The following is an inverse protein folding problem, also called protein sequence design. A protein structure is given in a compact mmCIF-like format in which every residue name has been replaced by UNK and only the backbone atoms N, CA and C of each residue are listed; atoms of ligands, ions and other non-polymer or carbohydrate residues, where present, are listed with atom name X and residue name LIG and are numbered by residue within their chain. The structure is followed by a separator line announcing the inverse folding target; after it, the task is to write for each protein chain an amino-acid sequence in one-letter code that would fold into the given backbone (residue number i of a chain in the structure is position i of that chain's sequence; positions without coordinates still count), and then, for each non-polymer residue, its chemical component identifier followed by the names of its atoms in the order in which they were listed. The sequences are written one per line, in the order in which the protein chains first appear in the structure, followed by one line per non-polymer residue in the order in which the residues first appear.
data_IF_958092774965
#
_entry.id   IF_958092774965
#
_cell.length_a   1.000
_cell.length_b   1.000
_cell.length_c   1.000
_cell.angle_alpha   90.00
_cell.angle_beta   90.00
_cell.angle_gamma   90.00
#
_symmetry.space_group_name_H-M   'P 1'
#
loop_
_entity.id
_entity.type
_entity.pdbx_description
1 polymer ?
#
# COMPACT_ATOMS: atom_id res chain seq x y z
N UNK A 1 -17.14 40.04 -89.76
CA UNK A 1 -18.39 38.91 -89.47
C UNK A 1 -18.54 38.27 -88.13
N UNK A 2 -19.00 38.96 -86.50
CA UNK A 2 -18.96 37.91 -85.69
C UNK A 2 -19.80 36.95 -85.54
N UNK A 3 -19.11 36.12 -85.79
CA UNK A 3 -19.84 34.55 -85.51
C UNK A 3 -20.88 35.26 -84.43
N UNK A 4 -22.44 34.60 -84.28
CA UNK A 4 -23.38 34.69 -83.10
C UNK A 4 -23.22 33.03 -82.89
N UNK A 5 -22.28 33.14 -81.31
CA UNK A 5 -22.35 31.99 -80.89
C UNK A 5 -23.62 32.02 -80.58
N UNK A 6 -24.47 30.66 -80.65
CA UNK A 6 -25.77 29.80 -80.34
C UNK A 6 -25.94 29.93 -78.91
N UNK A 7 -27.27 30.06 -78.38
CA UNK A 7 -27.44 30.33 -76.69
C UNK A 7 -27.19 29.06 -76.15
N UNK A 8 -27.86 27.64 -76.83
CA UNK A 8 -27.42 26.27 -76.34
C UNK A 8 -25.75 26.60 -75.65
N UNK A 9 -24.98 26.58 -76.75
CA UNK A 9 -23.67 26.54 -76.07
C UNK A 9 -23.01 27.56 -75.25
N UNK A 10 -23.29 28.93 -75.21
CA UNK A 10 -23.75 29.69 -74.49
C UNK A 10 -23.71 29.19 -72.93
N UNK A 11 -24.98 28.59 -73.14
CA UNK A 11 -25.77 28.02 -71.99
C UNK A 11 -25.23 26.54 -70.73
N UNK A 12 -23.95 25.77 -72.07
CA UNK A 12 -23.71 24.52 -71.46
C UNK A 12 -21.73 25.26 -71.46
N UNK A 13 -21.14 26.30 -71.61
CA UNK A 13 -20.19 27.32 -71.15
C UNK A 13 -20.47 27.64 -69.38
N UNK A 14 -21.58 28.43 -69.45
CA UNK A 14 -21.86 29.45 -68.37
C UNK A 14 -21.68 28.38 -66.93
N UNK A 15 -21.48 27.10 -66.76
CA UNK A 15 -21.03 26.82 -65.14
C UNK A 15 -19.69 26.92 -65.58
N UNK A 16 -18.87 26.42 -66.62
CA UNK A 16 -16.69 26.40 -66.80
C UNK A 16 -16.96 28.56 -66.39
N UNK A 17 -17.87 29.39 -67.06
CA UNK A 17 -17.17 30.63 -67.02
C UNK A 17 -17.96 31.37 -65.76
N UNK A 18 -18.61 30.84 -65.16
CA UNK A 18 -19.11 30.99 -63.81
C UNK A 18 -17.51 30.47 -62.37
N UNK A 19 -17.37 29.01 -62.98
CA UNK A 19 -16.33 28.48 -62.55
C UNK A 19 -14.62 29.29 -62.54
N UNK A 20 -15.17 30.04 -63.23
CA UNK A 20 -13.20 31.17 -64.16
C UNK A 20 -12.71 29.97 -64.63
N UNK A 21 -13.14 28.79 -65.71
CA UNK A 21 -12.40 27.72 -66.08
C UNK A 21 -12.25 27.68 -67.29
N UNK A 22 -12.83 29.26 -68.15
CA UNK A 22 -13.07 29.52 -69.45
C UNK A 22 -11.88 30.48 -69.64
N UNK A 23 -11.08 29.85 -71.10
CA UNK A 23 -10.06 30.10 -71.95
C UNK A 23 -10.92 32.14 -71.99
N UNK A 24 -10.00 33.06 -72.49
CA UNK A 24 -10.09 34.51 -72.44
C UNK A 24 -10.56 34.63 -74.10
N UNK A 25 -10.56 33.78 -75.10
CA UNK A 25 -11.23 34.03 -76.27
C UNK A 25 -12.91 33.62 -75.61
N UNK A 26 -13.23 32.72 -74.96
CA UNK A 26 -14.35 31.51 -74.75
C UNK A 26 -15.26 33.15 -73.70
N UNK A 27 -14.60 33.57 -73.12
CA UNK A 27 -14.78 34.30 -71.88
C UNK A 27 -15.75 35.61 -72.77
N UNK A 28 -15.02 36.19 -73.57
CA UNK A 28 -14.92 37.33 -74.59
C UNK A 28 -16.42 37.06 -75.42
N UNK A 29 -16.11 35.45 -75.73
CA UNK A 29 -17.57 35.23 -76.28
C UNK A 29 -18.72 35.57 -75.80
N UNK A 30 -18.76 34.86 -74.62
CA UNK A 30 -20.05 34.38 -73.58
C UNK A 30 -20.57 36.17 -72.88
N UNK A 31 -19.68 36.39 -72.76
CA UNK A 31 -19.96 38.07 -72.05
C UNK A 31 -20.62 39.11 -73.26
N UNK A 32 -19.88 38.85 -75.10
CA UNK A 32 -20.53 39.87 -76.19
C UNK A 32 -22.17 39.32 -76.02
N UNK A 33 -22.55 37.59 -76.02
CA UNK A 33 -23.62 36.85 -75.95
C UNK A 33 -24.62 37.37 -74.92
N UNK A 34 -24.38 37.69 -73.65
CA UNK A 34 -24.97 37.51 -72.32
C UNK A 34 -25.36 39.32 -72.62
N UNK A 35 -25.02 40.08 -73.20
CA UNK A 35 -25.88 41.47 -73.35
C UNK A 35 -26.43 41.41 -74.20
N UNK A 36 -26.81 40.70 -75.28
CA UNK A 36 -27.73 40.95 -75.93
C UNK A 36 -29.05 39.82 -75.86
N UNK A 37 -28.83 38.72 -74.78
CA UNK A 37 -29.69 37.90 -75.01
C UNK A 37 -29.81 37.81 -73.08
N UNK A 38 -31.25 37.99 -72.69
CA UNK A 38 -31.58 38.04 -71.42
C UNK A 38 -31.71 37.18 -70.82
N UNK A 39 -32.38 35.70 -71.77
CA UNK A 39 -32.89 34.39 -71.31
C UNK A 39 -31.25 33.40 -70.73
N UNK A 40 -30.18 34.24 -71.10
CA UNK A 40 -28.40 33.67 -70.79
C UNK A 40 -27.73 34.45 -69.47
N UNK A 41 -28.36 35.72 -69.64
CA UNK A 41 -28.35 36.67 -68.53
C UNK A 41 -28.63 36.03 -67.47
N UNK A 42 -29.90 35.88 -67.12
CA UNK A 42 -30.98 35.47 -66.08
C UNK A 42 -30.30 33.95 -65.60
N UNK A 43 -29.52 33.20 -66.55
CA UNK A 43 -29.41 32.11 -65.90
C UNK A 43 -28.21 32.13 -65.65
N UNK A 44 -27.13 33.02 -65.98
CA UNK A 44 -25.79 33.57 -65.47
C UNK A 44 -26.06 33.53 -63.89
N UNK A 45 -26.63 34.80 -63.48
CA UNK A 45 -27.86 35.41 -62.37
C UNK A 45 -27.78 34.37 -61.26
N UNK A 46 -29.10 33.28 -61.73
CA UNK A 46 -29.49 32.45 -61.09
C UNK A 46 -28.22 31.40 -60.83
N UNK A 47 -27.24 31.23 -61.00
CA UNK A 47 -25.84 30.24 -61.22
C UNK A 47 -25.03 31.08 -59.84
N UNK A 48 -25.00 31.98 -60.15
CA UNK A 48 -23.94 33.24 -59.41
C UNK A 48 -24.69 32.85 -58.19
N UNK A 49 -25.79 33.23 -57.98
CA UNK A 49 -26.47 33.46 -56.67
C UNK A 49 -26.59 32.26 -55.58
N UNK A 50 -26.45 30.98 -56.64
CA UNK A 50 -26.64 29.61 -55.67
C UNK A 50 -24.91 29.58 -55.46
N UNK A 51 -23.80 29.71 -56.04
CA UNK A 51 -22.52 29.77 -56.16
C UNK A 51 -21.93 30.45 -54.91
N UNK A 52 -23.13 31.83 -54.83
CA UNK A 52 -22.38 32.68 -53.33
C UNK A 52 -23.50 31.62 -51.97
N UNK A 53 -24.27 31.43 -52.05
CA UNK A 53 -25.01 30.65 -51.32
C UNK A 53 -24.44 29.30 -50.83
N UNK A 54 -23.59 28.61 -52.12
CA UNK A 54 -22.79 27.28 -51.49
C UNK A 54 -21.50 27.44 -50.59
N UNK A 55 -21.14 29.07 -51.07
CA UNK A 55 -20.25 29.23 -50.43
C UNK A 55 -19.85 30.09 -48.79
N UNK A 56 -21.20 30.73 -48.87
CA UNK A 56 -21.43 30.98 -47.28
C UNK A 56 -22.18 29.70 -46.48
N UNK A 57 -22.97 28.75 -46.82
CA UNK A 57 -22.80 27.34 -46.30
C UNK A 57 -21.53 27.01 -45.93
N UNK A 58 -20.51 27.02 -46.97
CA UNK A 58 -19.10 25.92 -46.86
C UNK A 58 -18.41 26.80 -45.67
N UNK A 59 -18.70 28.42 -45.53
CA UNK A 59 -17.89 29.00 -44.64
C UNK A 59 -18.45 28.99 -43.46
N UNK A 60 -19.71 28.68 -43.01
CA UNK A 60 -20.05 28.64 -41.33
C UNK A 60 -20.05 27.38 -41.42
N UNK A 61 -20.17 26.22 -42.15
CA UNK A 61 -19.60 24.71 -41.77
C UNK A 61 -17.91 24.99 -41.06
N UNK A 62 -17.25 25.16 -41.94
CA UNK A 62 -15.65 25.83 -42.03
C UNK A 62 -16.17 26.29 -40.20
N UNK A 63 -16.79 27.67 -39.99
CA UNK A 63 -16.02 28.79 -38.36
C UNK A 63 -16.74 27.28 -37.90
N UNK A 64 -17.80 26.70 -37.76
CA UNK A 64 -18.72 25.65 -36.83
C UNK A 64 -16.94 24.82 -36.77
N UNK A 65 -16.93 24.12 -37.77
CA UNK A 65 -15.51 22.89 -36.88
C UNK A 65 -14.75 23.80 -36.47
N UNK A 66 -14.31 25.34 -36.63
CA UNK A 66 -13.32 25.60 -36.23
C UNK A 66 -13.65 26.26 -35.24
N UNK A 67 -14.34 26.47 -34.57
CA UNK A 67 -15.06 26.62 -32.98
C UNK A 67 -15.41 25.64 -32.72
N UNK A 68 -16.00 24.25 -32.89
CA UNK A 68 -15.69 23.27 -31.83
C UNK A 68 -14.65 22.45 -31.89
N UNK A 69 -13.54 22.72 -33.03
CA UNK A 69 -12.16 22.34 -32.62
C UNK A 69 -11.27 23.19 -31.46
N UNK A 70 -11.67 24.24 -31.49
CA UNK A 70 -11.48 25.48 -30.32
C UNK A 70 -11.92 25.07 -29.05
N UNK A 71 -12.81 25.08 -29.32
CA UNK A 71 -13.59 24.63 -27.69
C UNK A 71 -13.21 23.10 -27.01
N UNK A 72 -12.85 22.40 -28.04
CA UNK A 72 -12.78 20.71 -28.01
C UNK A 72 -10.93 20.35 -27.00
N UNK A 73 -10.06 21.64 -27.61
CA UNK A 73 -9.16 21.81 -27.68
C UNK A 73 -8.79 22.29 -26.14
N UNK A 74 -9.76 23.57 -26.16
CA UNK A 74 -10.08 24.27 -24.28
C UNK A 74 -10.48 22.45 -23.34
N UNK A 75 -11.42 21.88 -23.74
CA UNK A 75 -11.74 21.06 -22.70
C UNK A 75 -11.03 19.60 -22.82
N UNK A 76 -10.43 19.12 -23.81
CA UNK A 76 -8.91 18.77 -23.71
C UNK A 76 -7.62 19.16 -22.73
N UNK A 77 -7.76 20.35 -22.77
CA UNK A 77 -6.17 21.21 -21.91
C UNK A 77 -7.05 20.86 -20.63
N UNK A 78 -8.26 21.13 -20.25
CA UNK A 78 -9.00 21.13 -19.03
C UNK A 78 -8.33 19.63 -18.46
N UNK A 79 -9.43 19.02 -18.88
CA UNK A 79 -9.19 17.84 -18.88
C UNK A 79 -7.75 17.10 -18.16
N UNK A 80 -7.31 17.04 -19.58
CA UNK A 80 -5.38 16.86 -18.95
C UNK A 80 -4.92 17.81 -18.15
N UNK A 81 -4.96 18.89 -17.59
CA UNK A 81 -4.94 19.64 -16.34
C UNK A 81 -5.32 18.76 -15.34
N UNK A 82 -6.39 18.46 -15.38
CA UNK A 82 -6.76 18.17 -14.24
C UNK A 82 -6.34 16.47 -13.60
N UNK A 83 -6.11 15.85 -15.06
CA UNK A 83 -5.79 14.52 -14.60
C UNK A 83 -4.18 14.25 -14.35
N UNK A 84 -3.58 15.24 -15.06
CA UNK A 84 -2.25 15.81 -14.18
C UNK A 84 -2.18 16.07 -12.87
N UNK A 85 -2.67 17.29 -12.68
CA UNK A 85 -2.86 17.29 -11.11
C UNK A 85 -3.49 16.28 -10.10
N UNK A 86 -4.30 15.46 -10.55
CA UNK A 86 -5.10 14.28 -9.96
C UNK A 86 -3.05 13.09 -9.55
N UNK A 87 -2.85 13.18 -10.90
CA UNK A 87 -1.82 12.09 -10.69
C UNK A 87 -0.21 12.73 -10.12
N UNK A 88 -0.02 14.30 -10.19
CA UNK A 88 0.70 14.88 -9.53
C UNK A 88 0.73 14.72 -7.86
N UNK A 89 -0.84 14.82 -6.84
CA UNK A 89 -1.40 14.45 -5.77
C UNK A 89 -1.11 12.89 -5.61
N UNK A 90 -1.48 11.85 -6.34
CA UNK A 90 -1.23 10.48 -6.07
C UNK A 90 0.53 10.10 -5.97
N UNK A 91 1.36 10.77 -7.11
CA UNK A 91 2.53 10.60 -6.70
C UNK A 91 2.96 10.68 -5.54
N UNK A 92 2.95 12.49 -4.99
CA UNK A 92 3.07 13.12 -3.86
C UNK A 92 2.61 12.25 -2.70
N UNK A 93 1.52 11.35 -2.72
CA UNK A 93 1.03 11.21 -1.33
C UNK A 93 1.43 9.52 -1.11
N UNK A 94 1.33 8.84 -2.46
CA UNK A 94 2.56 7.65 -2.28
C UNK A 94 3.65 7.80 -2.19
N UNK A 95 4.78 8.38 -2.91
CA UNK A 95 5.67 8.04 -3.12
C UNK A 95 6.86 9.22 -1.68
N UNK A 96 5.96 10.21 -1.64
CA UNK A 96 6.82 11.35 -1.20
C UNK A 96 6.23 11.04 0.50
N UNK A 97 5.26 11.21 0.71
CA UNK A 97 4.53 11.01 2.30
C UNK A 97 4.52 9.30 2.78
N UNK A 98 4.47 8.55 1.66
CA UNK A 98 4.44 7.41 1.95
C UNK A 98 3.55 6.49 2.94
N UNK A 99 3.70 5.28 3.35
CA UNK A 99 2.62 4.66 4.25
C UNK A 99 3.57 4.53 5.42
N UNK A 100 2.67 3.95 6.44
CA UNK A 100 3.37 3.27 8.07
C UNK A 100 3.69 2.01 8.02
N UNK A 101 5.24 1.69 8.32
CA UNK A 101 5.10 0.47 8.13
C UNK A 101 4.63 -0.76 9.85
N UNK A 102 3.94 -1.36 9.30
CA UNK A 102 4.02 -2.21 11.23
C UNK A 102 5.33 -2.82 10.94
N UNK A 103 5.44 -2.64 13.13
CA UNK A 103 6.62 -3.05 13.60
C UNK A 103 6.80 -4.45 13.23
N UNK A 104 6.29 -5.42 13.14
CA UNK A 104 6.34 -6.95 12.82
C UNK A 104 6.58 -7.15 11.45
N UNK A 105 6.47 -6.02 10.49
CA UNK A 105 6.82 -5.86 8.64
C UNK A 105 8.41 -5.35 9.08
N UNK A 106 8.81 -5.37 9.78
CA UNK A 106 10.17 -4.64 9.80
C UNK A 106 11.04 -5.94 10.61
N UNK A 107 12.20 -6.00 10.51
CA UNK A 107 13.51 -6.29 11.09
C UNK A 107 14.20 -5.57 11.16
N UNK A 108 14.31 -5.58 12.85
CA UNK A 108 15.69 -4.38 13.37
C UNK A 108 15.98 -5.08 14.28
N UNK A 109 17.09 -3.92 14.91
CA UNK A 109 18.05 -4.30 15.85
C UNK A 109 18.33 -3.01 17.03
N UNK A 110 18.35 -3.13 17.55
CA UNK A 110 18.34 -1.78 18.76
C UNK A 110 19.75 -1.57 19.69
N UNK A 111 20.55 -0.93 19.60
CA UNK A 111 22.27 -0.73 20.07
C UNK A 111 21.61 0.65 20.94
N UNK A 112 22.58 0.69 22.41
CA UNK A 112 22.87 1.57 22.77
C UNK A 112 24.36 2.11 22.69
N UNK A 113 24.38 3.53 22.54
CA UNK A 113 26.18 3.83 22.61
C UNK A 113 25.97 5.27 23.02
N UNK A 114 26.30 4.63 24.16
CA UNK A 114 26.82 6.11 25.08
C UNK A 114 24.97 6.71 25.70
N UNK A 115 24.55 7.44 24.76
CA UNK A 115 23.13 8.71 24.88
C UNK A 115 22.66 7.74 23.67
N UNK A 116 22.70 7.47 22.81
CA UNK A 116 21.88 7.26 21.74
C UNK A 116 21.71 6.16 21.31
N UNK A 117 20.40 5.84 20.56
CA UNK A 117 19.69 4.15 20.53
C UNK A 117 19.91 4.68 18.95
N UNK A 118 20.26 3.48 18.80
CA UNK A 118 20.84 3.67 17.23
C UNK A 118 19.79 2.14 16.96
N UNK A 119 18.65 2.68 16.16
CA UNK A 119 17.76 1.39 15.15
C UNK A 119 18.26 0.95 13.73
N UNK A 120 18.55 -0.41 13.82
CA UNK A 120 19.10 -0.58 12.74
C UNK A 120 17.65 -1.32 12.09
N UNK A 121 17.39 -1.26 10.96
CA UNK A 121 16.40 -1.84 10.60
C UNK A 121 16.30 -2.25 9.13
N UNK A 122 15.37 -3.33 8.55
CA UNK A 122 15.15 -3.61 7.26
C UNK A 122 13.82 -4.08 7.28
N UNK A 123 13.23 -3.69 5.90
CA UNK A 123 11.82 -4.02 5.53
C UNK A 123 11.57 -5.45 5.03
N UNK A 124 10.77 -6.04 5.54
CA UNK A 124 10.66 -7.40 4.81
C UNK A 124 9.80 -7.70 3.80
N UNK A 125 9.29 -6.55 3.21
CA UNK A 125 8.81 -5.64 2.12
C UNK A 125 9.57 -6.04 0.62
N UNK A 126 9.96 -6.40 0.05
CA UNK A 126 10.78 -5.92 -1.45
C UNK A 126 10.53 -5.36 -1.82
N UNK A 127 9.06 -5.07 -2.25
CA UNK A 127 8.54 -4.18 -3.00
C UNK A 127 8.40 -2.98 -2.60
N UNK A 128 9.05 -2.52 -1.01
CA UNK A 128 8.87 -1.31 -0.59
C UNK A 128 10.45 -0.63 -0.30
N UNK A 129 11.08 0.45 0.24
CA UNK A 129 11.50 1.12 0.03
C UNK A 129 12.04 1.84 1.55
N UNK A 130 12.66 2.27 2.64
CA UNK A 130 12.64 3.16 3.44
C UNK A 130 12.40 4.36 3.26
N UNK A 131 11.66 5.15 3.62
CA UNK A 131 11.45 6.70 3.11
C UNK A 131 11.78 7.60 4.04
N UNK A 132 11.27 7.76 5.22
CA UNK A 132 11.86 8.73 6.40
C UNK A 132 11.00 8.27 7.71
N UNK A 133 11.59 8.24 8.66
CA UNK A 133 11.33 7.92 9.98
C UNK A 133 10.37 9.52 10.93
N UNK A 134 9.58 9.33 11.85
CA UNK A 134 8.78 10.05 12.05
C UNK A 134 8.48 10.21 13.72
N UNK A 135 9.79 10.86 14.57
CA UNK A 135 9.80 10.88 15.91
C UNK A 135 8.49 11.91 16.36
N UNK A 136 8.15 11.34 17.73
CA UNK A 136 7.42 12.40 18.36
C UNK A 136 7.64 11.86 20.25
N UNK A 137 7.54 12.93 20.79
CA UNK A 137 8.05 13.13 22.20
C UNK A 137 6.87 13.92 23.22
N UNK A 138 6.63 12.53 23.72
CA UNK A 138 5.76 12.86 25.00
C UNK A 138 5.97 12.52 26.12
N UNK A 139 6.01 13.68 26.98
CA UNK A 139 6.32 12.91 28.90
C UNK A 139 6.99 11.40 29.09
N UNK A 140 8.21 11.93 28.29
CA UNK A 140 9.36 10.43 28.98
C UNK A 140 9.06 9.53 27.65
N UNK A 141 8.17 9.80 26.87
CA UNK A 141 7.91 8.34 25.85
C UNK A 141 7.78 8.92 24.46
N UNK A 142 8.87 8.06 23.55
CA UNK A 142 8.96 8.59 22.52
C UNK A 142 8.22 7.30 21.70
N UNK A 143 8.16 7.64 20.66
CA UNK A 143 7.18 7.07 19.52
C UNK A 143 7.75 7.19 18.09
N UNK A 144 8.40 6.25 17.68
CA UNK A 144 8.90 5.65 16.26
C UNK A 144 8.01 5.61 15.32
N UNK A 145 7.97 6.22 14.22
CA UNK A 145 6.98 5.96 12.82
C UNK A 145 7.88 5.61 12.22
N UNK A 146 8.15 4.23 11.32
CA UNK A 146 8.77 4.02 10.06
C UNK A 146 7.97 4.51 8.70
N UNK A 147 8.34 5.04 7.94
CA UNK A 147 7.35 5.28 6.64
C UNK A 147 8.36 4.55 5.26
N UNK A 148 7.59 3.79 4.39
CA UNK A 148 7.75 3.19 3.09
C UNK A 148 6.81 3.51 2.16
N UNK A 149 7.77 3.55 1.31
CA UNK A 149 7.58 4.32 -0.11
C UNK A 149 7.83 3.01 -1.18
N UNK A 150 7.03 2.99 -2.38
CA UNK A 150 7.37 1.84 -3.55
C UNK A 150 8.58 1.85 -3.78
N UNK A 151 9.87 1.35 -4.24
CA UNK A 151 11.29 1.51 -4.55
C UNK A 151 10.79 2.02 -6.00
N UNK A 152 12.00 2.64 -6.09
CA UNK A 152 11.94 3.78 -7.03
C UNK A 152 13.06 3.74 -7.29
N UNK A 153 13.92 4.50 -8.48
CA UNK A 153 15.57 5.31 -8.58
C UNK A 153 16.32 5.73 -7.79
N UNK A 154 15.83 6.67 -6.73
CA UNK A 154 15.99 7.30 -5.96
C UNK A 154 15.88 6.37 -4.51
N UNK A 155 14.82 5.44 -4.08
CA UNK A 155 14.63 4.79 -3.12
C UNK A 155 14.84 3.46 -3.23
N UNK A 156 16.25 2.17 -3.23
CA UNK A 156 16.33 1.27 -3.80
C UNK A 156 16.75 0.28 -2.63
N UNK A 157 16.65 0.59 -1.36
CA UNK A 157 16.58 -0.26 -0.58
C UNK A 157 15.39 -0.11 0.94
N UNK A 158 14.97 -1.43 1.36
CA UNK A 158 14.38 -1.28 2.93
C UNK A 158 15.29 -0.78 4.10
N UNK A 159 16.36 -0.98 3.53
CA UNK A 159 17.09 -1.02 5.25
C UNK A 159 17.94 0.88 5.08
N UNK A 160 17.28 0.72 6.70
CA UNK A 160 17.66 2.20 7.25
C UNK A 160 18.56 1.92 8.61
N UNK A 161 19.59 2.98 9.03
CA UNK A 161 19.88 3.42 10.00
C UNK A 161 19.65 4.47 10.83
N UNK A 162 18.69 4.71 12.29
CA UNK A 162 18.74 5.89 12.61
C UNK A 162 19.13 6.04 13.83
N UNK A 163 19.54 7.65 14.42
CA UNK A 163 19.90 7.37 15.67
C UNK A 163 19.69 8.71 16.59
N UNK A 164 18.85 8.23 17.64
CA UNK A 164 18.44 8.91 18.68
C UNK A 164 18.65 9.49 20.05
N UNK A 165 19.04 10.95 20.49
CA UNK A 165 19.53 10.90 21.84
C UNK A 165 18.58 10.79 22.62
N UNK A 166 18.97 10.06 23.54
CA UNK A 166 17.97 9.67 25.07
C UNK A 166 18.58 10.44 26.00
N UNK A 167 17.70 11.52 26.22
CA UNK A 167 17.81 12.66 27.12
C UNK A 167 17.30 12.35 28.10
N UNK A 168 17.68 12.24 29.44
CA UNK A 168 17.56 12.09 31.23
C UNK A 168 15.86 11.89 31.06
N UNK A 169 14.94 12.51 30.46
CA UNK A 169 13.84 12.57 31.09
C UNK A 169 13.22 11.14 30.18
N UNK A 170 13.99 10.64 29.38
CA UNK A 170 13.33 9.32 28.55
C UNK A 170 13.71 8.27 29.55
N UNK A 171 11.66 7.82 29.10
CA UNK A 171 11.96 6.52 29.89
C UNK A 171 11.49 5.08 29.20
N UNK A 172 11.03 5.62 27.67
CA UNK A 172 10.27 4.63 27.21
C UNK A 172 10.27 4.59 25.63
N UNK A 173 10.96 3.96 25.00
CA UNK A 173 11.01 4.09 23.30
C UNK A 173 10.18 3.06 22.45
N UNK A 174 9.18 3.11 21.96
CA UNK A 174 8.06 2.74 20.13
C UNK A 174 8.52 2.83 19.44
N UNK A 175 8.51 2.08 18.51
CA UNK A 175 8.47 1.62 17.39
C UNK A 175 7.08 1.38 16.47
N UNK A 176 6.65 1.83 16.28
CA UNK A 176 5.00 1.58 15.89
C UNK A 176 4.34 1.14 17.26
N UNK A 177 3.57 0.31 17.59
CA UNK A 177 2.65 -0.47 18.07
C UNK A 177 3.99 -1.30 19.49
N UNK A 178 5.04 -1.71 19.31
CA UNK A 178 6.31 -2.43 19.90
C UNK A 178 7.21 -1.26 20.32
N UNK A 179 7.07 -2.32 22.41
CA UNK A 179 8.06 -1.34 23.00
C UNK A 179 9.51 -1.94 22.82
N UNK A 180 10.51 -1.18 22.16
CA UNK A 180 11.91 -1.12 21.45
C UNK A 180 13.21 -1.00 22.80
N UNK A 181 12.18 -0.08 23.42
CA UNK A 181 13.03 0.41 24.76
C UNK A 181 12.38 0.99 26.41
N UNK A 182 13.00 0.32 27.30
CA UNK A 182 12.14 0.41 28.50
C UNK A 182 12.88 0.71 29.67
N UNK A 183 13.09 1.90 30.62
CA UNK A 183 13.95 1.96 31.37
C UNK A 183 14.92 1.42 31.76
N UNK A 184 16.04 2.19 30.75
CA UNK A 184 17.42 1.55 30.48
C UNK A 184 17.69 0.79 30.07
N UNK A 185 16.57 -0.23 29.48
CA UNK A 185 17.24 -1.58 29.17
C UNK A 185 16.71 -1.82 27.74
N UNK A 186 17.34 -2.37 26.57
CA UNK A 186 16.86 -2.51 25.43
C UNK A 186 16.02 -4.02 25.38
N UNK A 187 15.06 -3.51 24.46
CA UNK A 187 13.53 -4.96 24.53
C UNK A 187 13.77 -5.24 22.78
N UNK A 188 14.31 -6.86 23.18
CA UNK A 188 14.54 -7.25 21.84
C UNK A 188 13.26 -7.58 20.96
N UNK A 189 13.14 -7.34 19.58
CA UNK A 189 11.76 -7.55 19.03
C UNK A 189 10.90 -8.98 19.46
N UNK A 190 11.55 -9.96 19.26
CA UNK A 190 10.91 -11.32 20.00
C UNK A 190 10.00 -10.84 21.44
N UNK A 191 10.89 -10.48 22.64
CA UNK A 191 10.30 -9.54 23.58
C UNK A 191 8.88 -8.94 23.07
N UNK A 192 9.09 -8.17 22.60
CA UNK A 192 8.50 -6.56 22.02
C UNK A 192 7.01 -7.24 21.24
N UNK A 193 7.14 -8.23 20.36
CA UNK A 193 6.13 -8.90 19.71
C UNK A 193 5.16 -9.91 20.62
N UNK A 194 5.56 -10.44 21.42
CA UNK A 194 4.89 -11.19 22.80
C UNK A 194 4.52 -10.03 23.45
N UNK A 195 5.14 -9.49 24.11
CA UNK A 195 4.88 -8.40 25.16
C UNK A 195 3.65 -7.61 24.40
N UNK A 196 3.58 -6.82 23.33
CA UNK A 196 2.40 -6.55 22.57
C UNK A 196 1.33 -7.34 21.89
N UNK A 197 1.86 -8.91 21.82
CA UNK A 197 0.68 -9.74 21.92
C UNK A 197 -0.14 -10.09 22.91
N UNK A 198 -0.10 -9.90 24.45
CA UNK A 198 -0.70 -10.43 25.37
C UNK A 198 -2.40 -9.84 25.49
N UNK A 199 -2.64 -11.09 26.04
CA UNK A 199 -4.42 -10.75 25.56
C UNK A 199 -5.00 -11.30 26.96
N UNK A 200 -5.91 -10.88 27.53
CA UNK A 200 -6.69 -10.80 28.83
C UNK A 200 -7.26 -12.20 29.16
N UNK A 201 -7.67 -12.81 27.80
CA UNK A 201 -8.63 -13.60 27.51
C UNK A 201 -8.33 -14.89 26.33
N UNK A 202 -8.79 -16.32 27.04
CA UNK A 202 -8.05 -17.11 26.12
C UNK A 202 -8.64 -17.68 25.39
N UNK A 203 -10.18 -17.39 25.41
CA UNK A 203 -11.10 -17.98 24.54
C UNK A 203 -11.47 -17.02 23.19
N UNK A 204 -10.63 -15.53 23.15
CA UNK A 204 -10.26 -15.04 22.17
C UNK A 204 -9.31 -15.76 21.41
N UNK A 205 -9.23 -16.99 20.75
CA UNK A 205 -8.42 -17.95 20.63
C UNK A 205 -7.65 -16.96 19.24
N UNK A 206 -8.06 -16.31 18.60
CA UNK A 206 -7.72 -15.46 17.75
C UNK A 206 -6.15 -14.69 18.17
N UNK A 207 -6.69 -13.73 19.50
CA UNK A 207 -5.20 -13.11 20.12
C UNK A 207 -4.27 -13.92 21.14
N UNK A 208 -4.55 -14.94 21.79
CA UNK A 208 -4.01 -16.30 21.79
C UNK A 208 -3.16 -16.74 21.22
N UNK A 209 -3.58 -16.62 19.61
CA UNK A 209 -2.66 -17.59 18.56
C UNK A 209 -1.41 -16.39 18.08
N UNK A 210 -1.69 -15.10 18.45
CA UNK A 210 -1.00 -13.73 18.47
C UNK A 210 0.49 -13.76 18.98
N UNK A 211 -0.02 -14.31 20.65
CA UNK A 211 0.86 -15.12 21.21
C UNK A 211 2.05 -16.34 20.69
N UNK A 212 1.18 -17.29 20.13
CA UNK A 212 2.22 -18.13 19.77
C UNK A 212 2.96 -17.96 18.71
N UNK A 213 2.44 -17.10 17.90
CA UNK A 213 3.12 -16.78 16.64
C UNK A 213 4.57 -15.91 17.07
N UNK A 214 3.99 -14.85 17.98
CA UNK A 214 4.95 -14.08 18.39
C UNK A 214 6.25 -14.56 18.21
N UNK A 215 5.95 -15.68 19.61
CA UNK A 215 6.80 -16.32 20.46
C UNK A 215 7.83 -17.62 19.79
N UNK A 216 6.99 -17.42 18.35
CA UNK A 216 7.39 -18.71 16.89
C UNK A 216 7.40 -20.25 17.27
N UNK A 217 6.36 -20.38 17.68
CA UNK A 217 6.18 -21.96 18.27
C UNK A 217 6.05 -22.39 16.85
N UNK A 218 4.80 -22.19 15.92
CA UNK A 218 4.83 -22.57 14.49
C UNK A 218 6.61 -22.57 13.72
N UNK A 219 7.07 -21.76 14.12
CA UNK A 219 8.44 -21.95 13.59
C UNK A 219 9.16 -22.87 13.85
N UNK A 220 9.12 -22.82 15.50
CA UNK A 220 10.06 -24.23 15.94
C UNK A 220 9.61 -25.74 16.04
N UNK A 221 7.91 -25.48 15.84
CA UNK A 221 7.34 -27.26 16.48
C UNK A 221 6.15 -27.43 15.45
N UNK A 222 6.09 -26.36 14.03
CA UNK A 222 5.18 -27.01 13.39
C UNK A 222 3.46 -26.37 13.44
N UNK A 223 2.72 -26.56 12.48
CA UNK A 223 1.52 -26.36 13.09
C UNK A 223 0.87 -26.96 13.32
N UNK A 224 -0.30 -26.31 14.34
CA UNK A 224 -1.28 -27.22 15.21
C UNK A 224 -2.39 -26.96 15.28
N UNK A 225 -3.25 -27.74 15.69
CA UNK A 225 -4.66 -27.20 16.31
C UNK A 225 -5.29 -27.35 17.84
N UNK A 226 -5.48 -26.28 17.86
CA UNK A 226 -6.10 -25.64 19.60
C UNK A 226 -7.39 -26.68 19.87
N UNK A 227 -7.01 -26.71 21.07
CA UNK A 227 -8.71 -27.45 21.66
C UNK A 227 -8.76 -26.34 23.48
N UNK A 228 -9.83 -26.24 23.77
CA UNK A 228 -9.59 -24.88 24.26
C UNK A 228 -10.73 -25.67 26.04
N UNK A 229 -10.84 -25.72 26.50
CA UNK A 229 -11.77 -25.54 27.94
C UNK A 229 -11.99 -24.27 28.64
N UNK A 230 -12.83 -23.86 28.87
CA UNK A 230 -13.17 -22.43 29.31
C UNK A 230 -14.42 -22.34 29.94
N UNK A 231 -14.92 -23.52 30.55
CA UNK A 231 -16.14 -23.72 31.29
C UNK A 231 -15.79 -23.49 32.38
N UNK A 232 -14.86 -23.62 33.35
CA UNK A 232 -14.70 -23.57 34.56
C UNK A 232 -13.11 -23.40 34.68
N UNK A 233 -12.66 -22.27 35.64
CA UNK A 233 -11.13 -22.62 36.13
C UNK A 233 -10.42 -23.60 36.84
N UNK A 234 -9.02 -23.73 36.33
CA UNK A 234 -8.21 -22.92 35.42
C UNK A 234 -8.53 -23.20 34.09
N UNK A 235 -8.41 -21.99 33.41
CA UNK A 235 -8.67 -22.58 31.90
C UNK A 235 -7.35 -23.02 31.62
N UNK A 236 -8.08 -24.25 30.35
CA UNK A 236 -6.87 -24.99 29.42
C UNK A 236 -6.67 -24.35 28.18
N UNK A 237 -5.41 -24.52 27.69
CA UNK A 237 -5.28 -24.74 26.48
C UNK A 237 -4.14 -25.66 25.66
N UNK A 238 -4.68 -26.45 25.25
CA UNK A 238 -4.04 -27.56 24.60
C UNK A 238 -3.83 -27.34 22.92
N UNK A 239 -2.56 -27.35 22.26
CA UNK A 239 -2.32 -27.40 21.38
C UNK A 239 -1.91 -28.64 20.69
N UNK A 240 -1.94 -29.41 19.66
CA UNK A 240 -2.11 -30.74 18.90
C UNK A 240 -1.34 -30.61 17.57
N UNK A 241 -0.08 -31.13 17.78
CA UNK A 241 0.60 -31.56 16.72
C UNK A 241 0.89 -32.89 16.08
N UNK A 242 0.11 -32.79 14.62
CA UNK A 242 0.18 -34.24 14.48
C UNK A 242 0.50 -34.14 13.11
N UNK A 243 0.70 -33.73 12.28
CA UNK A 243 1.63 -33.08 10.98
C UNK A 243 3.60 -33.17 11.34
N UNK A 244 3.94 -33.05 12.38
CA UNK A 244 5.20 -33.67 12.89
C UNK A 244 5.61 -34.71 13.60
N UNK A 245 6.23 -35.22 13.46
CA UNK A 245 7.05 -36.54 14.64
C UNK A 245 8.59 -36.05 14.71
N UNK A 246 8.66 -36.09 16.40
CA UNK A 246 9.99 -36.33 17.33
C UNK A 246 10.46 -37.58 17.34
N UNK A 247 11.81 -37.44 17.81
CA UNK A 247 12.48 -38.02 17.96
C UNK A 247 12.49 -38.41 18.82
N UNK A 248 12.97 -37.75 20.15
CA UNK A 248 12.48 -37.75 21.71
C UNK A 248 11.71 -36.41 22.18
N UNK A 249 11.36 -36.55 23.00
CA UNK A 249 10.47 -35.85 24.18
C UNK A 249 11.21 -35.05 25.25
N UNK A 250 12.70 -35.33 25.31
CA UNK A 250 13.29 -34.85 26.11
C UNK A 250 14.24 -33.36 25.27
N UNK A 251 14.10 -33.58 24.14
CA UNK A 251 14.74 -33.02 23.36
C UNK A 251 13.90 -31.34 23.18
N UNK A 252 12.58 -31.95 23.56
CA UNK A 252 11.59 -30.98 23.18
C UNK A 252 10.98 -30.13 24.73
N UNK A 253 11.45 -31.23 25.92
CA UNK A 253 10.81 -30.72 26.78
C UNK A 253 11.10 -29.27 27.93
N UNK A 254 12.52 -28.65 27.13
CA UNK A 254 13.45 -27.51 27.35
C UNK A 254 12.11 -26.16 26.90
N UNK A 255 12.03 -26.70 25.50
CA UNK A 255 11.16 -25.76 24.73
C UNK A 255 9.77 -25.66 25.11
N UNK A 256 9.03 -26.51 25.00
CA UNK A 256 7.49 -26.66 25.43
C UNK A 256 7.58 -25.87 26.76
N UNK A 257 8.20 -26.42 28.21
CA UNK A 257 7.84 -25.70 29.57
C UNK A 257 8.75 -24.02 29.08
N UNK A 258 9.29 -23.74 28.35
CA UNK A 258 9.67 -22.20 28.20
C UNK A 258 8.57 -21.65 27.28
N UNK A 259 7.95 -22.21 26.26
CA UNK A 259 6.92 -21.62 25.86
C UNK A 259 6.03 -21.77 26.02
N UNK A 260 5.17 -22.02 27.30
CA UNK A 260 4.25 -22.78 28.47
C UNK A 260 4.69 -21.63 29.14
N UNK A 261 5.50 -21.48 29.97
CA UNK A 261 5.60 -20.48 30.97
C UNK A 261 5.49 -18.72 30.38
N UNK A 262 5.81 -18.83 28.96
CA UNK A 262 5.51 -17.62 28.22
C UNK A 262 3.91 -17.30 28.00
N UNK A 263 3.06 -18.42 27.51
CA UNK A 263 2.32 -18.33 27.38
C UNK A 263 1.40 -18.33 28.54
N UNK A 264 1.67 -18.68 29.86
CA UNK A 264 0.73 -18.63 30.89
C UNK A 264 1.02 -17.09 31.39
N UNK A 265 2.35 -16.68 31.15
CA UNK A 265 2.63 -14.99 31.77
C UNK A 265 1.89 -13.97 30.89
N UNK A 266 1.59 -14.42 29.57
CA UNK A 266 0.95 -13.32 28.61
C UNK A 266 -0.61 -13.28 28.45
N UNK A 267 -0.95 -14.70 28.74
CA UNK A 267 -2.47 -14.89 28.49
C UNK A 267 -3.21 -15.15 29.85
N UNK A 268 -3.73 -13.65 30.74
CA UNK A 268 -3.92 -13.08 31.92
C UNK A 268 -4.91 -14.50 33.19
N UNK A 269 -6.08 -15.03 31.90
CA UNK A 269 -7.03 -16.18 32.58
C UNK A 269 -6.05 -17.50 32.33
N UNK A 270 -5.55 -17.83 31.38
CA UNK A 270 -5.13 -19.21 31.30
C UNK A 270 -3.98 -19.83 32.17
N UNK A 271 -4.74 -20.87 32.98
CA UNK A 271 -4.03 -21.54 34.22
C UNK A 271 -3.23 -22.95 33.48
N UNK A 272 -3.30 -23.53 32.56
CA UNK A 272 -2.49 -24.69 32.14
C UNK A 272 -2.35 -24.62 30.57
N UNK A 273 -1.24 -25.06 30.28
CA UNK A 273 -1.15 -25.65 28.64
C UNK A 273 -0.52 -26.68 28.59
N UNK A 274 -1.14 -27.74 27.51
CA UNK A 274 -0.74 -28.84 27.30
C UNK A 274 -0.75 -29.18 25.80
N UNK A 275 0.35 -30.01 25.95
CA UNK A 275 1.31 -29.85 24.05
C UNK A 275 0.88 -31.69 23.97
N UNK A 276 0.56 -32.01 22.78
CA UNK A 276 0.01 -33.31 22.22
C UNK A 276 1.15 -33.18 21.17
N UNK A 277 2.00 -34.11 21.12
CA UNK A 277 3.45 -34.14 19.84
C UNK A 277 3.25 -35.59 19.81
N UNK A 278 3.34 -35.94 18.62
CA UNK A 278 4.01 -37.52 18.16
C UNK A 278 5.13 -37.47 18.28
N UNK A 279 5.67 -38.57 19.28
CA UNK A 279 7.08 -38.93 19.72
C UNK A 279 7.30 -40.17 19.05
N UNK A 280 7.73 -40.60 17.98
CA UNK A 280 8.27 -41.49 17.34
C UNK A 280 7.26 -42.55 16.84
N UNK A 281 5.65 -42.17 16.29
CA UNK A 281 4.67 -42.90 15.85
C UNK A 281 4.02 -42.99 17.37
N UNK A 282 3.70 -42.37 18.55
CA UNK A 282 3.18 -42.83 19.34
C UNK A 282 2.45 -41.16 20.24
N UNK A 283 1.66 -40.87 20.30
CA UNK A 283 1.13 -39.10 20.85
C UNK A 283 1.46 -38.79 22.39
N UNK A 284 1.87 -38.37 23.04
CA UNK A 284 2.49 -37.56 23.93
C UNK A 284 1.94 -36.48 24.66
N UNK A 285 0.98 -36.53 25.75
CA UNK A 285 0.74 -34.85 26.38
C UNK A 285 1.90 -34.46 27.24
N UNK A 286 2.25 -33.49 27.32
CA UNK A 286 2.99 -32.58 28.00
C UNK A 286 2.38 -31.60 28.37
N UNK A 287 2.11 -31.52 30.16
CA UNK A 287 1.06 -30.16 30.62
C UNK A 287 2.24 -29.26 31.33
N UNK A 288 1.95 -28.02 31.68
CA UNK A 288 2.65 -27.09 32.44
C UNK A 288 1.45 -26.33 33.06
N UNK A 289 1.54 -26.14 34.34
CA UNK A 289 0.44 -24.87 35.08
C UNK A 289 0.87 -23.71 35.59
N UNK A 290 0.11 -22.96 35.36
CA UNK A 290 0.25 -21.46 35.86
C UNK A 290 1.22 -21.60 37.18
N UNK A 291 0.99 -22.24 38.13
CA UNK A 291 1.73 -22.76 39.69
C UNK A 291 2.98 -23.14 39.22
N UNK A 292 3.26 -24.60 38.40
CA UNK A 292 4.32 -25.05 38.10
C UNK A 292 5.50 -24.13 37.68
N UNK A 293 5.04 -22.99 36.61
CA UNK A 293 5.77 -21.69 36.24
C UNK A 293 5.87 -20.73 37.19
N UNK A 294 4.95 -20.62 38.17
CA UNK A 294 5.50 -19.19 39.33
C UNK A 294 6.49 -20.20 40.05
N UNK A 295 6.62 -21.13 40.62
CA UNK A 295 7.85 -21.56 41.18
C UNK A 295 8.98 -21.31 40.63
N UNK A 296 9.18 -21.62 39.11
CA UNK A 296 10.00 -21.86 38.15
C UNK A 296 10.46 -20.35 38.47
N UNK A 297 9.83 -19.64 37.70
CA UNK A 297 9.86 -17.78 37.71
C UNK A 297 10.16 -17.13 39.10
N UNK A 298 9.90 -18.04 40.51
CA UNK A 298 10.09 -17.02 41.61
C UNK A 298 9.13 -16.16 41.86
N UNK A 299 7.97 -15.95 41.33
CA UNK A 299 7.14 -15.28 41.66
C UNK A 299 5.90 -15.83 41.07
N UNK A 300 4.57 -14.92 41.06
CA UNK A 300 3.27 -15.43 39.88
C UNK A 300 3.90 -15.15 38.68
N UNK A 301 3.32 -16.24 37.79
CA UNK A 301 3.98 -16.23 36.32
C UNK A 301 3.27 -15.17 35.84
N UNK A 302 2.09 -14.69 36.59
CA UNK A 302 1.39 -13.08 35.65
C UNK A 302 2.10 -12.09 36.04
N UNK A 303 2.75 -11.83 37.33
CA UNK A 303 3.98 -10.94 37.04
C UNK A 303 4.97 -10.78 36.57
N UNK A 304 5.48 -11.39 35.92
CA UNK A 304 6.58 -11.95 34.50
C UNK A 304 5.92 -11.37 33.53
N UNK A 305 4.97 -10.58 32.69
CA UNK A 305 4.43 -10.20 31.92
C UNK A 305 3.77 -8.40 32.33
N UNK A 306 3.86 -7.87 33.04
CA UNK A 306 3.35 -6.43 34.10
C UNK A 306 4.18 -5.33 32.89
N UNK A 307 5.26 -5.54 32.94
CA UNK A 307 6.31 -4.77 31.73
C UNK A 307 7.26 -5.67 31.16
N UNK A 308 7.36 -5.23 29.86
CA UNK A 308 8.21 -5.82 28.45
C UNK A 308 10.12 -5.82 29.94
N UNK A 309 10.11 -4.89 30.22
CA UNK A 309 11.70 -5.64 31.12
C UNK A 309 11.52 -7.18 31.91
N UNK A 310 10.20 -7.25 33.14
CA UNK A 310 9.79 -8.58 33.36
C UNK A 310 9.51 -9.29 32.03
N UNK A 311 8.99 -9.12 31.19
CA UNK A 311 8.97 -10.25 30.22
C UNK A 311 10.22 -10.80 30.34
N UNK A 312 10.98 -9.84 29.55
CA UNK A 312 12.55 -10.45 28.97
C UNK A 312 13.21 -10.52 29.96
N UNK A 313 13.50 -10.59 31.02
CA UNK A 313 13.98 -11.28 32.23
C UNK A 313 13.63 -12.56 32.38
N UNK A 314 12.21 -13.17 32.73
CA UNK A 314 11.59 -14.52 32.38
C UNK A 314 12.31 -15.36 31.12
N UNK A 315 12.00 -14.54 29.42
CA UNK A 315 12.39 -15.17 28.68
C UNK A 315 14.62 -15.54 28.58
N UNK A 316 15.18 -15.15 29.14
CA UNK A 316 16.60 -14.91 29.68
C UNK A 316 16.52 -16.05 30.34
N UNK A 317 15.80 -16.09 31.36
CA UNK A 317 15.68 -17.29 32.58
C UNK A 317 15.58 -18.70 32.13
N UNK A 318 14.63 -18.53 30.68
CA UNK A 318 14.13 -19.84 30.01
C UNK A 318 15.21 -20.14 29.09
N UNK A 319 16.34 -18.96 28.77
CA UNK A 319 16.95 -19.82 27.98
C UNK A 319 16.60 -19.19 25.93
N UNK A 320 15.54 -18.51 26.33
CA UNK A 320 14.59 -18.11 24.86
C UNK A 320 15.63 -17.17 24.28
N UNK A 321 16.59 -16.40 24.45
CA UNK A 321 17.87 -15.38 23.82
C UNK A 321 18.62 -14.93 25.25
N UNK A 322 19.62 -14.65 24.37
CA UNK A 322 21.23 -14.89 25.29
C UNK A 322 21.84 -13.72 24.80
#
# INVERSE_FOLDING_TARGET
MSDEIKCQIVRDLLPLYVDGLTSDVTKEAVENHIIHCEQCKESLEFMMANENENKYEAKEVDYLKKIKKRNSRKMFIGIFSAVILITCIFVWRVFIHGFIANASGIDYKVLINGKNLVLNGSLLNSGEGYSHIKMTKNQGVINLKVYTAPINIFRKSGDFKETFELSEDIKTVYLGDVIIYDNGEIIPKRVAEVFNAKTPYIGDISKALGVTQALGVNRSLGNFTSELQTFEEPYKWQLNFTENTFEDMKQLENEIFAYSCIMLATIDNLGEVSWNCNIAGEYKISTVTAEFASNFAGKDIKKCATSANELKKLMVKLGLYR
#
